data_IF_804402784561
#
_entry.id   IF_804402784561
#
_cell.length_a   1.000
_cell.length_b   1.000
_cell.length_c   1.000
_cell.angle_alpha   90.00
_cell.angle_beta   90.00
_cell.angle_gamma   90.00
#
_symmetry.space_group_name_H-M   'P 1'
#
loop_
_entity.id
_entity.type
_entity.pdbx_description
1 polymer ?
#
# COMPACT_ATOMS: atom_id res chain seq x y z
N UNK A 1 6.31 -3.38 6.27
CA UNK A 1 6.27 -3.31 4.86
C UNK A 1 5.96 -2.26 4.06
N UNK A 2 6.72 -2.11 3.33
CA UNK A 2 6.47 -0.68 2.21
C UNK A 2 6.49 -1.13 1.02
N UNK A 3 5.55 0.15 0.14
CA UNK A 3 5.58 0.00 -1.28
C UNK A 3 5.14 1.43 -1.40
N UNK A 4 5.75 2.03 -2.63
CA UNK A 4 5.60 3.57 -3.49
C UNK A 4 4.25 2.90 -3.99
N UNK A 5 3.65 3.77 -4.39
CA UNK A 5 2.58 4.09 -5.55
C UNK A 5 2.60 5.00 -6.44
N UNK A 6 3.40 5.25 -8.14
CA UNK A 6 3.45 5.95 -8.71
C UNK A 6 3.37 5.71 -10.03
N UNK A 7 1.68 6.59 -10.92
CA UNK A 7 1.28 6.10 -11.62
C UNK A 7 -0.39 5.60 -12.01
N UNK A 8 -0.54 5.70 -12.74
CA UNK A 8 -2.44 5.66 -13.13
C UNK A 8 -3.03 4.43 -12.73
N UNK A 9 -4.24 4.48 -12.28
CA UNK A 9 -4.77 3.06 -11.95
C UNK A 9 -4.29 1.38 -12.15
N UNK A 10 -4.15 1.36 -13.25
CA UNK A 10 -3.83 -0.45 -13.54
C UNK A 10 -2.11 -0.49 -13.02
N UNK A 11 -1.51 0.46 -12.85
CA UNK A 11 0.01 0.60 -12.26
C UNK A 11 -0.59 0.56 -10.69
N UNK A 12 -1.03 1.14 -9.89
CA UNK A 12 -1.61 0.97 -8.66
C UNK A 12 -1.88 -0.01 -8.15
N UNK A 13 -2.96 -1.06 -9.22
CA UNK A 13 -3.21 -2.32 -8.95
C UNK A 13 -2.42 -3.65 -8.66
N UNK A 14 -1.08 -3.22 -9.49
CA UNK A 14 -0.19 -3.45 -10.10
C UNK A 14 0.81 -3.82 -8.54
N UNK A 15 0.84 -2.80 -8.21
CA UNK A 15 1.66 -2.71 -6.78
C UNK A 15 1.01 -3.19 -5.78
N UNK A 16 -0.21 -2.81 -5.56
CA UNK A 16 -1.27 -3.79 -4.69
C UNK A 16 -0.91 -5.69 -4.52
N UNK A 17 -1.26 -5.76 -5.95
CA UNK A 17 -0.90 -7.34 -6.29
C UNK A 17 0.67 -7.83 -5.58
N UNK A 18 1.87 -7.30 -6.35
CA UNK A 18 2.95 -7.45 -6.42
C UNK A 18 3.20 -7.69 -4.52
N UNK A 19 3.19 -6.63 -3.73
CA UNK A 19 3.01 -6.47 -2.24
C UNK A 19 2.61 -7.45 -1.43
N UNK A 20 1.36 -7.72 -1.67
CA UNK A 20 0.74 -8.88 -1.30
C UNK A 20 0.79 -10.03 -1.72
N UNK A 21 1.22 -10.41 -3.13
CA UNK A 21 1.71 -11.68 -3.82
C UNK A 21 3.22 -12.27 -2.83
N UNK A 22 4.05 -10.95 -3.13
CA UNK A 22 5.08 -11.08 -1.91
C UNK A 22 4.80 -11.40 -0.09
N UNK A 23 4.02 -11.19 0.24
CA UNK A 23 4.28 -11.72 1.30
C UNK A 23 3.65 -12.59 1.36
N UNK A 24 2.77 -12.80 0.96
CA UNK A 24 1.78 -14.81 0.70
C UNK A 24 3.41 -15.42 0.59
N UNK A 25 3.81 -15.30 -0.90
CA UNK A 25 4.92 -15.98 -0.61
C UNK A 25 5.93 -16.24 0.45
N UNK A 26 5.66 -15.25 1.43
CA UNK A 26 7.42 -15.00 2.12
C UNK A 26 7.27 -16.04 3.14
N UNK A 27 8.40 -16.88 2.91
CA UNK A 27 8.82 -17.94 4.05
C UNK A 27 9.05 -17.61 5.48
N UNK A 28 9.20 -16.12 5.69
CA UNK A 28 9.69 -16.04 6.83
C UNK A 28 8.60 -14.68 7.54
N UNK A 29 7.86 -14.31 6.70
CA UNK A 29 6.80 -12.80 7.32
C UNK A 29 5.14 -13.37 6.72
N UNK A 30 4.62 -12.70 7.80
CA UNK A 30 3.35 -12.77 7.54
C UNK A 30 2.34 -11.17 7.75
N UNK A 31 1.34 -11.25 7.46
CA UNK A 31 0.55 -10.02 7.96
C UNK A 31 0.09 -9.62 9.36
N UNK A 32 0.97 -8.56 9.94
CA UNK A 32 0.21 -8.75 11.72
C UNK A 32 -1.50 -8.02 11.04
N UNK A 33 -1.91 -9.26 11.87
CA UNK A 33 -3.42 -9.12 11.33
C UNK A 33 -4.10 -8.50 13.19
N UNK A 34 -3.41 -8.89 14.49
CA UNK A 34 -3.73 -8.67 15.61
C UNK A 34 -4.30 -7.27 16.02
N UNK A 35 -5.60 -7.61 16.67
CA UNK A 35 -6.48 -6.11 17.01
C UNK A 35 -5.63 -5.07 17.24
N UNK A 36 -5.87 -3.92 17.20
CA UNK A 36 -5.32 -2.81 17.03
C UNK A 36 -4.05 -2.37 16.06
N UNK A 37 -3.79 -3.39 15.13
CA UNK A 37 -2.47 -3.43 14.23
C UNK A 37 -3.47 -3.19 12.97
N UNK A 38 -3.06 -2.05 12.36
CA UNK A 38 -3.51 -1.33 11.03
C UNK A 38 -2.70 -1.03 10.18
N UNK A 39 -2.37 -1.17 8.90
CA UNK A 39 -1.58 -0.65 7.96
C UNK A 39 -2.28 1.05 7.51
N UNK A 40 -1.46 1.53 6.80
CA UNK A 40 -1.73 2.88 6.54
C UNK A 40 -1.54 3.30 5.20
N UNK A 41 -2.14 4.25 4.20
CA UNK A 41 -1.93 4.26 2.85
C UNK A 41 -1.35 6.37 3.34
N UNK A 42 -0.42 6.51 2.74
CA UNK A 42 -0.01 7.98 3.14
C UNK A 42 0.46 8.79 1.91
N UNK A 43 -0.46 9.79 1.14
CA UNK A 43 -0.41 10.48 0.41
C UNK A 43 0.06 11.73 0.46
N UNK A 44 1.35 12.73 -0.31
CA UNK A 44 2.04 14.28 -0.05
C UNK A 44 0.52 15.13 -0.57
N UNK A 45 0.26 16.12 0.32
CA UNK A 45 -0.40 16.91 0.83
C UNK A 45 0.00 17.92 -0.37
N UNK A 46 1.64 18.06 -0.99
CA UNK A 46 1.79 19.48 -2.11
C UNK A 46 2.13 18.21 -3.38
N UNK A 47 2.28 19.01 -4.17
CA UNK A 47 1.78 20.71 -4.43
C UNK A 47 0.22 20.93 -4.82
N UNK A 48 -0.56 19.41 -4.51
CA UNK A 48 -1.60 19.41 -4.31
C UNK A 48 -2.36 17.91 -3.28
N UNK A 49 -3.36 18.36 -2.79
CA UNK A 49 -4.19 17.76 -1.77
C UNK A 49 -5.13 16.76 -2.65
N UNK A 50 -4.56 15.16 -2.61
CA UNK A 50 -5.10 14.27 -3.49
C UNK A 50 -6.16 13.46 -3.12
N UNK A 51 -6.60 13.99 -1.70
CA UNK A 51 -7.93 13.61 -1.07
C UNK A 51 -9.00 14.50 -1.21
N UNK A 52 -9.09 15.37 -1.99
CA UNK A 52 -9.44 16.62 -2.55
C UNK A 52 -10.39 16.26 -3.76
N UNK A 53 -9.31 15.05 -4.63
CA UNK A 53 -9.81 15.19 -5.94
C UNK A 53 -10.56 14.36 -5.84
N UNK A 54 -11.84 14.11 -6.59
CA UNK A 54 -12.67 12.50 -7.19
C UNK A 54 -11.65 11.86 -7.62
N UNK A 55 -12.13 10.42 -7.12
CA UNK A 55 -11.21 9.36 -7.46
C UNK A 55 -11.50 9.02 -8.88
N UNK A 56 -12.79 9.44 -10.00
CA UNK A 56 -12.74 9.22 -11.41
C UNK A 56 -12.15 10.09 -12.07
N UNK A 57 -11.75 11.70 -11.34
CA UNK A 57 -10.44 12.49 -12.00
C UNK A 57 -8.63 11.86 -11.56
N UNK A 58 -8.45 11.11 -10.95
CA UNK A 58 -7.37 10.63 -10.55
C UNK A 58 -6.99 9.81 -11.45
N UNK A 59 -5.69 11.06 -12.68
CA UNK A 59 -4.95 10.26 -13.67
C UNK A 59 -3.99 9.46 -13.41
N UNK A 60 -3.24 9.87 -12.01
CA UNK A 60 -1.86 9.29 -11.53
C UNK A 60 -2.15 9.71 -10.14
N UNK A 61 -1.62 8.03 -9.50
CA UNK A 61 -1.79 7.78 -8.26
C UNK A 61 -0.32 8.30 -7.25
N UNK A 62 -0.42 8.47 -6.35
CA UNK A 62 1.09 9.08 -6.00
C UNK A 62 0.85 8.65 -4.12
N UNK A 63 1.06 7.28 -3.58
CA UNK A 63 0.73 7.15 -2.32
C UNK A 63 2.12 6.07 -1.76
N UNK A 64 2.10 6.19 -0.09
CA UNK A 64 2.88 5.25 0.29
C UNK A 64 2.10 4.08 1.02
N UNK A 65 2.20 3.04 0.48
CA UNK A 65 1.05 1.70 1.36
C UNK A 65 2.34 1.61 2.49
N UNK A 66 1.68 1.25 4.11
CA UNK A 66 2.72 1.18 5.00
C UNK A 66 1.94 -0.29 5.88
N UNK A 67 2.52 -1.19 5.61
CA UNK A 67 1.55 -2.32 6.27
C UNK A 67 2.35 -3.41 7.06
N UNK A 68 2.15 -3.14 8.60
CA UNK A 68 2.91 -3.99 9.62
C UNK A 68 2.96 -5.59 8.72
N UNK A 69 3.91 -5.93 9.20
CA UNK A 69 4.56 -7.33 8.81
C UNK A 69 4.88 -7.76 10.30
N UNK A 70 4.49 -9.09 10.54
CA UNK A 70 5.29 -10.08 11.86
C UNK A 70 6.32 -11.02 11.20
N UNK A 71 7.23 -11.84 12.20
CA UNK A 71 7.89 -13.23 11.76
C UNK A 71 6.57 -14.11 11.97
N UNK A 72 6.83 -14.92 11.27
CA UNK A 72 6.36 -16.34 11.65
C UNK A 72 6.52 -16.86 12.23
N UNK A 73 5.98 -17.37 13.58
CA UNK A 73 6.17 -18.59 14.42
C UNK A 73 6.92 -19.77 14.12
N UNK A 74 7.96 -20.51 14.04
CA UNK A 74 8.37 -21.19 13.82
C UNK A 74 7.68 -22.73 14.27
#
# INVERSE_FOLDING_TARGET
MSARVYGNEAHMWRVYDAIFAWLEQSPEYEMDRREGVLGMETVPLEPLNALTIPYSEIETFNFTMLYPVRKKSS
#
